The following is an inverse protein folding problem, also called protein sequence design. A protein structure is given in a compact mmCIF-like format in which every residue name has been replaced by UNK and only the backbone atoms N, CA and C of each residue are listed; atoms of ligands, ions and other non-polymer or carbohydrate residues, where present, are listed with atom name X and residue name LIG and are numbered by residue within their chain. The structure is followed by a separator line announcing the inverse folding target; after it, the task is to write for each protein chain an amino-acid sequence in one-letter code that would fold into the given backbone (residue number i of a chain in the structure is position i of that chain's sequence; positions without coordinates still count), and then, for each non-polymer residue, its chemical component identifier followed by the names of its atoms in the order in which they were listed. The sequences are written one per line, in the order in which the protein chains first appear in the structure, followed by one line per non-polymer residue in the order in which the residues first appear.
data_IF_019335505447
#
_entry.id   IF_019335505447
#
_cell.length_a   1.000
_cell.length_b   1.000
_cell.length_c   1.000
_cell.angle_alpha   90.00
_cell.angle_beta   90.00
_cell.angle_gamma   90.00
#
_symmetry.space_group_name_H-M   'P 1'
#
loop_
_entity.id
_entity.type
_entity.pdbx_description
1 polymer ?
#
# COMPACT_ATOMS: atom_id res chain seq x y z
N UNK A 1 -25.90 8.45 -0.78
CA UNK A 1 -24.76 8.73 0.14
C UNK A 1 -23.34 7.95 -0.91
N UNK A 2 -21.96 8.13 -0.23
CA UNK A 2 -20.66 7.64 -1.13
C UNK A 2 -20.27 6.05 -0.65
N UNK A 3 -19.93 5.85 -1.25
CA UNK A 3 -19.18 4.27 -1.39
C UNK A 3 -18.35 4.44 -0.37
N UNK A 4 -18.54 3.07 1.02
CA UNK A 4 -17.15 2.71 1.41
C UNK A 4 -16.81 1.51 0.96
N UNK A 5 -15.49 1.94 0.69
CA UNK A 5 -14.29 0.93 0.78
C UNK A 5 -13.63 0.81 1.02
N UNK A 6 -13.30 -0.56 1.32
CA UNK A 6 -12.01 -1.33 2.56
C UNK A 6 -10.89 -1.54 1.55
N UNK A 7 -9.82 -1.09 1.89
CA UNK A 7 -8.34 -1.75 1.34
C UNK A 7 -7.13 -2.23 2.56
N UNK A 8 -7.01 -2.68 2.16
CA UNK A 8 -5.10 -2.53 2.61
C UNK A 8 -3.95 -2.51 1.98
N UNK A 9 -2.85 -1.93 2.78
CA UNK A 9 -1.62 -1.61 2.22
C UNK A 9 -0.59 -2.16 2.68
N UNK A 10 0.84 -2.65 1.90
CA UNK A 10 1.10 -3.32 2.50
C UNK A 10 2.69 -1.97 2.83
N UNK A 11 3.17 -1.87 3.83
CA UNK A 11 4.37 -1.20 3.70
C UNK A 11 5.61 -2.32 3.79
N UNK A 12 6.06 -2.39 2.75
CA UNK A 12 6.88 -3.69 2.51
C UNK A 12 8.36 -3.02 3.16
N UNK A 13 8.94 -2.91 4.00
CA UNK A 13 10.82 -2.98 4.26
C UNK A 13 11.12 -4.00 3.98
N UNK A 14 12.25 -3.53 3.70
CA UNK A 14 13.34 -4.45 2.58
C UNK A 14 14.71 -3.79 3.53
N UNK A 15 15.23 -3.90 4.68
CA UNK A 15 16.58 -3.26 5.26
C UNK A 15 15.79 -2.01 5.55
N UNK A 16 16.31 -0.74 5.18
CA UNK A 16 16.03 0.55 5.47
C UNK A 16 14.95 1.27 4.24
N UNK A 17 14.73 0.59 3.36
CA UNK A 17 13.88 0.74 2.15
C UNK A 17 12.23 0.25 2.19
N UNK A 18 11.61 1.09 1.94
CA UNK A 18 10.30 0.84 1.43
C UNK A 18 10.01 0.63 0.51
N UNK A 19 9.20 -0.17 -0.26
CA UNK A 19 8.87 -0.48 -1.82
C UNK A 19 7.44 0.71 -1.70
N UNK A 20 7.58 1.43 -2.91
CA UNK A 20 7.02 2.51 -3.18
C UNK A 20 6.31 1.52 -4.56
N UNK A 21 4.95 1.77 -5.02
CA UNK A 21 4.43 1.10 -6.12
C UNK A 21 3.34 2.60 -6.68
N UNK A 22 3.73 2.45 -7.98
CA UNK A 22 3.26 3.74 -9.23
C UNK A 22 2.12 2.85 -9.63
N UNK A 23 0.78 4.01 -10.22
CA UNK A 23 -0.31 3.34 -10.33
C UNK A 23 -0.03 3.85 -11.90
N UNK A 24 -0.55 2.71 -12.67
CA UNK A 24 -0.53 2.80 -13.91
C UNK A 24 -1.89 4.26 -14.69
N UNK A 25 -1.64 4.13 -15.80
CA UNK A 25 -2.28 5.12 -16.74
C UNK A 25 -4.06 4.60 -16.96
N UNK A 26 -4.30 3.25 -16.64
CA UNK A 26 -5.49 3.29 -16.87
C UNK A 26 -6.03 2.95 -15.35
N UNK A 27 -5.80 3.13 -14.10
CA UNK A 27 -6.41 3.27 -13.15
C UNK A 27 -6.71 4.43 -12.54
N UNK A 28 -7.69 5.00 -11.47
CA UNK A 28 -8.11 5.90 -10.87
C UNK A 28 -6.68 6.12 -10.27
N UNK A 29 -6.60 7.54 -10.00
CA UNK A 29 -5.28 8.22 -9.68
C UNK A 29 -4.16 7.76 -10.45
N UNK A 30 -4.35 8.00 -11.82
CA UNK A 30 -3.10 7.61 -12.21
C UNK A 30 -1.88 8.15 -12.10
N UNK A 31 -0.49 7.41 -12.25
CA UNK A 31 0.77 7.90 -11.97
C UNK A 31 0.32 8.30 -10.80
N UNK A 32 -0.10 8.18 -9.59
CA UNK A 32 0.04 8.60 -8.25
C UNK A 32 0.88 7.42 -7.87
N UNK A 33 2.00 7.46 -6.97
CA UNK A 33 2.34 6.48 -5.79
C UNK A 33 1.76 6.01 -4.56
N UNK A 34 1.40 4.38 -4.76
CA UNK A 34 0.36 3.37 -3.09
C UNK A 34 1.35 3.21 -2.55
N UNK A 35 1.08 2.27 -1.33
CA UNK A 35 1.29 1.23 -1.03
C UNK A 35 0.88 0.29 -1.23
N UNK A 36 1.64 -1.48 -2.00
CA UNK A 36 0.75 -2.23 -3.21
C UNK A 36 -0.23 -3.20 -1.67
N UNK A 37 -1.67 -3.13 -2.26
CA UNK A 37 -2.58 -3.76 -1.62
C UNK A 37 -3.45 -3.89 -2.38
N UNK A 38 -4.75 -3.72 -1.72
CA UNK A 38 -6.20 -4.05 -2.54
C UNK A 38 -7.49 -4.19 -1.67
N UNK A 39 -8.94 -4.25 -2.32
CA UNK A 39 -9.54 -4.39 -1.27
C UNK A 39 -9.85 -5.41 -1.03
N UNK A 40 -10.67 -5.48 0.95
CA UNK A 40 -10.94 -6.92 1.50
C UNK A 40 -12.15 -7.13 0.87
N UNK A 41 -12.01 -8.58 0.94
CA UNK A 41 -12.84 -9.27 0.32
C UNK A 41 -14.19 -9.39 1.12
N UNK A 42 -15.46 -10.00 1.12
CA UNK A 42 -16.38 -10.85 2.42
C UNK A 42 -15.46 -11.54 3.33
N UNK A 43 -15.58 -11.54 4.51
CA UNK A 43 -14.99 -12.39 5.16
C UNK A 43 -13.76 -12.53 5.32
N UNK A 44 -13.19 -11.76 4.66
CA UNK A 44 -11.55 -11.85 5.35
C UNK A 44 -11.52 -10.81 6.13
N UNK A 45 -10.27 -11.59 6.71
CA UNK A 45 -9.29 -10.23 7.64
C UNK A 45 -8.74 -8.75 6.90
N UNK A 46 -8.36 -8.17 7.68
CA UNK A 46 -7.35 -7.45 7.16
C UNK A 46 -5.81 -7.79 6.87
N UNK A 47 -5.56 -8.72 7.45
CA UNK A 47 -4.16 -9.47 6.99
C UNK A 47 -4.52 -10.29 6.29
N UNK A 48 -5.27 -11.11 6.08
CA UNK A 48 -5.31 -12.03 4.85
C UNK A 48 -6.06 -11.24 4.12
N UNK A 49 -6.49 -10.47 3.68
CA UNK A 49 -6.82 -9.55 2.40
C UNK A 49 -5.13 -9.14 2.14
N UNK A 50 -4.99 -8.54 3.06
CA UNK A 50 -3.20 -7.75 2.60
C UNK A 50 -2.42 -8.93 2.00
N UNK A 51 -2.02 -10.35 2.31
CA UNK A 51 -1.05 -11.18 1.87
C UNK A 51 -1.67 -11.89 1.08
N UNK A 52 -3.23 -12.09 0.47
CA UNK A 52 -3.65 -12.24 -0.05
C UNK A 52 -3.39 -11.40 -1.93
N UNK A 53 -3.76 -10.08 -2.04
CA UNK A 53 -3.44 -9.38 -2.64
C UNK A 53 -2.59 -9.22 -3.09
N UNK A 54 -1.00 -9.43 -1.88
CA UNK A 54 0.19 -9.02 -2.42
C UNK A 54 0.99 -10.14 -3.16
N UNK A 55 0.19 -11.59 -3.13
CA UNK A 55 0.48 -12.47 -3.47
C UNK A 55 0.03 -12.68 -5.05
N UNK A 56 -1.32 -11.88 -5.27
CA UNK A 56 -1.80 -11.81 -6.53
C UNK A 56 -1.01 -10.91 -7.46
N UNK A 57 -0.62 -9.72 -7.09
CA UNK A 57 0.25 -8.82 -7.55
C UNK A 57 1.18 -9.11 -7.79
N UNK A 58 2.11 -9.27 -6.48
CA UNK A 58 3.35 -8.80 -6.79
C UNK A 58 4.13 -10.67 -6.74
N UNK A 59 3.67 -11.57 -6.92
CA UNK A 59 4.04 -12.81 -6.47
C UNK A 59 4.79 -13.09 -5.37
N UNK A 60 4.76 -12.95 -4.25
CA UNK A 60 5.50 -12.83 -3.64
C UNK A 60 4.77 -13.06 -1.61
N UNK A 61 5.15 -13.69 -0.62
CA UNK A 61 4.77 -14.03 0.38
C UNK A 61 5.12 -12.68 1.38
N UNK A 62 4.19 -11.82 2.32
CA UNK A 62 4.68 -11.46 3.41
C UNK A 62 4.51 -11.82 4.32
N UNK A 63 5.25 -11.44 4.99
CA UNK A 63 5.35 -11.91 6.80
C UNK A 63 5.22 -9.78 7.95
N UNK A 64 3.34 -9.83 7.31
CA UNK A 64 2.40 -8.72 7.83
C UNK A 64 3.29 -8.75 10.17
N UNK A 65 3.20 -7.48 10.19
CA UNK A 65 3.75 -7.25 11.07
C UNK A 65 2.60 -5.87 12.05
N UNK A 66 3.00 -4.93 12.52
CA UNK A 66 2.10 -3.64 13.19
C UNK A 66 1.08 -3.27 12.10
N UNK A 67 0.17 -2.79 12.79
CA UNK A 67 -0.53 -1.97 12.05
C UNK A 67 -0.13 -0.57 12.10
N UNK A 68 -0.08 0.56 11.13
CA UNK A 68 0.88 1.53 10.55
C UNK A 68 -1.10 2.47 11.23
N UNK A 69 -1.64 2.98 10.57
CA UNK A 69 -2.96 3.36 10.67
C UNK A 69 -3.95 2.60 9.76
N UNK A 70 -5.26 3.27 10.37
CA UNK A 70 -6.75 3.27 9.31
C UNK A 70 -6.90 4.54 8.99
N UNK A 71 -6.41 5.16 7.79
CA UNK A 71 -6.98 6.37 6.96
C UNK A 71 -8.40 6.22 6.62
N UNK A 72 -9.16 7.26 6.48
CA UNK A 72 -10.40 7.31 5.64
C UNK A 72 -10.01 9.09 4.85
N UNK A 73 -10.45 8.45 3.23
CA UNK A 73 -10.18 9.53 2.46
C UNK A 73 -11.23 9.32 1.56
N UNK A 74 -11.60 10.63 1.34
CA UNK A 74 -13.11 11.08 0.54
C UNK A 74 -12.75 11.32 -0.94
N UNK A 75 -12.66 10.02 -1.99
CA UNK A 75 -12.46 10.96 -3.69
C UNK A 75 -14.09 11.09 -4.14
N UNK A 76 -13.80 11.41 -4.99
CA UNK A 76 -15.25 11.59 -5.84
C UNK A 76 -16.15 10.11 -6.07
N UNK A 77 -15.59 8.98 -6.79
CA UNK A 77 -15.99 7.47 -6.44
C UNK A 77 -16.39 6.66 -4.96
N UNK A 78 -15.94 7.31 -4.15
CA UNK A 78 -16.23 6.43 -2.70
C UNK A 78 -15.40 6.98 -1.86
N UNK A 79 -15.50 6.53 -0.07
CA UNK A 79 -14.81 7.20 0.55
C UNK A 79 -13.88 5.71 0.70
N UNK A 80 -12.46 5.69 0.69
CA UNK A 80 -11.44 4.44 0.60
C UNK A 80 -11.08 4.64 2.44
N UNK A 81 -11.20 3.76 2.93
CA UNK A 81 -10.41 3.16 4.11
C UNK A 81 -9.35 2.49 4.08
N UNK A 82 -8.37 2.75 4.27
CA UNK A 82 -6.94 2.16 4.29
C UNK A 82 -6.33 2.38 4.96
N UNK A 83 -6.47 0.66 5.54
CA UNK A 83 -5.67 0.04 6.70
C UNK A 83 -3.96 -0.43 6.21
N UNK A 84 -2.93 -0.28 6.73
CA UNK A 84 -1.73 0.16 6.26
C UNK A 84 -0.94 -0.77 7.86
N UNK A 85 0.20 -1.40 6.93
CA UNK A 85 0.49 -2.64 8.34
C UNK A 85 2.06 -2.18 7.70
N UNK A 86 2.86 -2.37 8.64
CA UNK A 86 4.50 -2.79 8.25
C UNK A 86 4.62 -4.23 7.88
N UNK A 87 5.60 -4.67 7.09
CA UNK A 87 5.54 -6.51 6.42
C UNK A 87 7.11 -6.01 5.79
N UNK A 88 7.29 -7.76 5.77
CA UNK A 88 8.85 -7.81 5.33
C UNK A 88 8.19 -9.06 4.51
N UNK A 89 9.36 -9.53 3.57
CA UNK A 89 9.39 -10.23 2.50
C UNK A 89 9.85 -11.19 3.30
N UNK A 90 9.09 -12.62 2.99
CA UNK A 90 9.50 -14.34 3.60
C UNK A 90 10.58 -14.57 2.36
N UNK A 91 10.69 -14.73 1.31
CA UNK A 91 11.61 -15.15 0.59
C UNK A 91 11.95 -14.93 -0.87
N UNK A 92 11.13 -14.30 -1.60
CA UNK A 92 10.76 -13.80 -2.87
C UNK A 92 10.42 -12.22 -2.73
N UNK A 93 11.11 -11.57 -3.75
CA UNK A 93 11.70 -10.26 -4.21
C UNK A 93 10.29 -10.24 -4.72
N UNK A 94 9.37 -8.86 -4.62
CA UNK A 94 8.25 -8.93 -6.02
C UNK A 94 8.01 -8.78 -6.85
N UNK A 95 7.15 -9.18 -7.58
CA UNK A 95 6.93 -9.00 -9.29
C UNK A 95 6.41 -7.84 -9.99
N UNK A 96 6.45 -6.82 -10.26
CA UNK A 96 5.31 -5.71 -10.84
C UNK A 96 5.18 -6.50 -11.68
N UNK A 97 3.61 -6.88 -11.98
CA UNK A 97 2.76 -7.12 -12.74
C UNK A 97 1.44 -5.95 -13.22
N UNK A 98 1.00 -5.26 -12.15
CA UNK A 98 -0.25 -4.75 -12.66
C UNK A 98 0.18 -2.99 -12.70
N UNK A 99 1.13 -2.44 -11.23
CA UNK A 99 1.43 -1.31 -11.44
C UNK A 99 2.81 -0.95 -12.66
N UNK A 100 2.70 0.64 -13.26
CA UNK A 100 3.50 1.37 -14.11
C UNK A 100 5.20 1.01 -13.58
N UNK A 101 5.61 1.29 -12.31
CA UNK A 101 6.84 0.60 -11.90
C UNK A 101 6.81 0.64 -10.13
N UNK A 102 8.07 -0.25 -9.38
CA UNK A 102 7.95 0.07 -8.38
C UNK A 102 9.39 0.12 -7.98
N UNK A 103 9.85 1.19 -6.83
CA UNK A 103 10.90 1.90 -6.15
C UNK A 103 10.91 1.70 -4.88
N UNK A 104 12.41 1.30 -4.57
CA UNK A 104 12.54 1.04 -3.32
C UNK A 104 13.42 2.25 -2.67
N UNK A 105 12.63 3.12 -1.58
CA UNK A 105 13.04 4.55 -1.40
C UNK A 105 13.58 4.09 0.29
N UNK A 106 14.28 4.77 0.58
CA UNK A 106 14.70 5.27 1.85
C UNK A 106 13.59 6.08 2.62
N UNK A 107 13.44 5.53 4.17
CA UNK A 107 12.19 6.12 4.15
C UNK A 107 12.03 7.84 4.12
N UNK A 108 13.50 8.20 4.71
CA UNK A 108 14.02 9.69 4.91
C UNK A 108 13.21 10.37 3.39
N UNK A 109 12.71 9.75 2.13
CA UNK A 109 13.06 10.14 0.78
C UNK A 109 11.59 9.41 0.17
N UNK A 110 10.43 9.24 1.29
CA UNK A 110 9.14 8.81 0.78
C UNK A 110 8.55 9.91 0.37
N UNK A 111 8.84 11.27 1.13
CA UNK A 111 8.07 12.77 0.75
C UNK A 111 7.74 12.97 -0.45
N UNK A 112 9.18 12.48 -1.72
CA UNK A 112 9.69 13.08 -2.63
C UNK A 112 8.73 13.02 -3.25
N UNK A 113 7.89 11.97 -3.06
CA UNK A 113 7.21 11.25 -4.55
C UNK A 113 5.63 11.34 -4.08
N UNK A 114 4.77 11.44 -5.22
CA UNK A 114 3.63 11.95 -5.34
C UNK A 114 2.60 10.89 -4.96
N UNK A 115 1.82 10.79 -3.87
CA UNK A 115 1.11 9.73 -2.81
C UNK A 115 -0.28 10.13 -3.39
N UNK A 116 -0.95 8.89 -3.59
CA UNK A 116 -2.16 9.06 -3.35
C UNK A 116 -2.42 9.79 -2.29
N UNK A 117 -3.52 10.64 -1.89
CA UNK A 117 -4.01 11.12 -0.51
C UNK A 117 -4.77 10.15 0.29
N UNK A 118 -5.15 9.10 -0.09
CA UNK A 118 -5.23 8.55 1.08
C UNK A 118 -3.82 7.67 2.02
N UNK A 119 -2.77 7.67 0.89
CA UNK A 119 -1.83 6.96 1.62
C UNK A 119 -0.27 8.27 2.51
N UNK A 120 -0.98 8.93 1.99
CA UNK A 120 0.05 10.34 2.46
C UNK A 120 0.12 9.92 4.71
N UNK A 121 -0.95 10.05 5.02
CA UNK A 121 -0.94 9.79 6.65
C UNK A 121 -0.08 8.79 7.01
N UNK A 122 0.11 7.72 6.60
CA UNK A 122 0.93 6.42 6.68
C UNK A 122 2.41 6.76 6.24
N UNK A 123 2.31 7.37 5.39
CA UNK A 123 4.02 7.93 4.80
C UNK A 123 4.54 8.63 5.89
N UNK A 124 3.40 10.09 6.65
CA UNK A 124 4.12 10.92 7.29
C UNK A 124 4.15 10.11 8.98
N UNK A 125 3.67 8.86 8.94
CA UNK A 125 3.80 8.32 10.56
C UNK A 125 5.00 7.29 10.25
N UNK A 126 5.39 7.02 9.06
CA UNK A 126 6.88 6.02 8.91
C UNK A 126 8.08 7.53 8.59
N UNK A 127 7.84 8.28 7.90
CA UNK A 127 9.06 9.10 8.33
C UNK A 127 9.31 9.62 10.18
N UNK A 128 8.26 10.41 10.05
CA UNK A 128 8.43 10.49 11.67
C UNK A 128 9.13 9.38 12.96
N UNK A 129 8.79 8.36 12.31
CA UNK A 129 9.90 7.59 12.82
C UNK A 129 11.26 7.24 13.19
N UNK A 130 11.73 7.68 12.30
CA UNK A 130 13.27 7.66 12.08
C UNK A 130 13.98 8.95 12.45
#
# INVERSE_FOLDING_TARGET
MKKQIEVVGAIIFNDDKVLCAQRNENMSLPLMWEFPGGKIEKDESEIEALKREISEEMLCDLEVGDKVTSTSYEYHFGIVNLHTYKCKLKEKMPTLTEHKSIQWLDVKDLETLEWAPADIPAVKIIVDEV
#
